data_IF_721864045238
#
_entry.id   IF_721864045238
#
_cell.length_a   1.000
_cell.length_b   1.000
_cell.length_c   1.000
_cell.angle_alpha   90.00
_cell.angle_beta   90.00
_cell.angle_gamma   90.00
#
_symmetry.space_group_name_H-M   'P 1'
#
loop_
_entity.id
_entity.type
_entity.pdbx_description
1 polymer ?
#
# COMPACT_ATOMS: atom_id res chain seq x y z
N UNK A 1 -34.93 32.71 -1.44
CA UNK A 1 -34.44 31.36 -2.24
C UNK A 1 -32.75 30.86 -2.27
N UNK A 2 -31.94 31.07 -1.60
CA UNK A 2 -30.55 30.70 -1.49
C UNK A 2 -30.20 29.17 -0.99
N UNK A 3 -29.80 28.78 -2.34
CA UNK A 3 -29.48 27.27 -2.14
C UNK A 3 -27.67 27.35 -2.25
N UNK A 4 -27.37 27.33 -1.06
CA UNK A 4 -26.38 27.58 -0.39
C UNK A 4 -25.40 25.99 -0.63
N UNK A 5 -25.31 25.75 -2.04
CA UNK A 5 -24.65 24.75 -2.39
C UNK A 5 -23.73 23.99 -1.30
N UNK A 6 -24.14 23.23 -0.65
CA UNK A 6 -23.16 22.44 0.50
C UNK A 6 -22.50 21.50 -0.41
N UNK A 7 -21.37 22.16 -0.41
CA UNK A 7 -20.17 21.12 -0.67
C UNK A 7 -20.07 20.33 0.03
N UNK A 8 -20.76 19.08 -0.81
CA UNK A 8 -20.54 17.71 -0.27
C UNK A 8 -19.34 17.38 -0.12
N UNK A 9 -19.07 17.22 1.03
CA UNK A 9 -17.73 16.85 1.98
C UNK A 9 -17.52 15.30 1.49
N UNK A 10 -15.67 15.22 0.68
CA UNK A 10 -15.54 13.92 0.03
C UNK A 10 -15.73 12.69 1.02
N UNK A 11 -16.44 11.45 0.65
CA UNK A 11 -16.61 10.58 1.47
C UNK A 11 -15.00 9.87 0.73
N UNK A 12 -14.90 9.41 2.02
CA UNK A 12 -13.32 8.48 1.78
C UNK A 12 -14.46 6.80 1.13
N UNK A 13 -13.39 6.32 0.19
CA UNK A 13 -14.68 5.20 -0.48
C UNK A 13 -13.58 3.72 -0.28
N UNK A 14 -14.17 3.27 0.09
CA UNK A 14 -13.63 1.44 0.24
C UNK A 14 -12.35 1.57 -1.14
N UNK A 15 -11.49 1.23 -0.87
CA UNK A 15 -10.18 0.53 -1.73
C UNK A 15 -10.77 -0.15 -2.56
N UNK A 16 -10.80 -0.10 -4.23
CA UNK A 16 -10.97 -1.66 -4.90
C UNK A 16 -10.20 -1.26 -6.32
N UNK A 17 -9.33 -2.12 -6.58
CA UNK A 17 -8.16 -2.86 -7.00
C UNK A 17 -8.72 -3.16 -8.63
N UNK A 18 -8.99 -2.18 -9.71
CA UNK A 18 -9.21 -3.23 -10.92
C UNK A 18 -10.69 -4.28 -10.81
N UNK A 19 -11.80 -3.50 -10.02
CA UNK A 19 -12.91 -4.36 -9.31
C UNK A 19 -12.96 -5.57 -8.34
N UNK A 20 -11.07 -5.37 -7.77
CA UNK A 20 -11.40 -6.68 -6.23
C UNK A 20 -11.00 -5.87 -5.10
N UNK A 21 -11.52 -6.00 -4.15
CA UNK A 21 -11.67 -5.32 -2.71
C UNK A 21 -10.26 -5.55 -2.04
N UNK A 22 -10.36 -4.95 -1.33
CA UNK A 22 -8.54 -5.54 -0.34
C UNK A 22 -8.62 -6.18 0.17
N UNK A 23 -9.58 -6.08 0.84
CA UNK A 23 -9.58 -7.87 1.81
C UNK A 23 -9.37 -8.82 0.94
N UNK A 24 -10.24 -9.38 -0.41
CA UNK A 24 -9.87 -10.09 -0.88
C UNK A 24 -8.50 -10.19 -1.64
N UNK A 25 -8.02 -9.17 -2.16
CA UNK A 25 -7.12 -9.04 -2.80
C UNK A 25 -5.57 -9.49 -1.83
N UNK A 26 -5.85 -9.52 -0.49
CA UNK A 26 -4.53 -10.12 0.16
C UNK A 26 -4.43 -11.34 0.43
N UNK A 27 -5.50 -11.95 0.17
CA UNK A 27 -6.02 -13.58 0.17
C UNK A 27 -5.47 -13.99 -1.39
N UNK A 28 -5.44 -13.09 -2.28
CA UNK A 28 -5.51 -14.10 -3.61
C UNK A 28 -3.62 -14.68 -3.78
N UNK A 29 -3.55 -16.02 -4.47
CA UNK A 29 -2.13 -16.25 -5.15
C UNK A 29 -1.36 -15.51 -6.21
N UNK A 30 -0.22 -15.76 -5.84
CA UNK A 30 0.56 -14.79 -6.72
C UNK A 30 0.34 -14.67 -8.11
N UNK A 31 0.27 -16.26 -8.37
CA UNK A 31 -0.07 -16.06 -9.98
C UNK A 31 -1.70 -15.17 -10.56
N UNK A 32 -2.91 -15.24 -9.61
CA UNK A 32 -3.94 -14.58 -9.81
C UNK A 32 -3.73 -12.84 -9.69
N UNK A 33 -2.69 -12.68 -8.96
CA UNK A 33 -2.30 -11.39 -8.48
C UNK A 33 -1.71 -10.91 -9.77
N UNK A 34 -1.06 -11.79 -10.59
CA UNK A 34 0.09 -11.09 -11.55
C UNK A 34 -1.50 -10.73 -12.77
N UNK A 35 -1.83 -11.58 -12.80
CA UNK A 35 -3.16 -11.02 -14.22
C UNK A 35 -3.64 -9.88 -13.43
N UNK A 36 -3.83 -9.46 -12.31
CA UNK A 36 -4.34 -8.18 -12.34
C UNK A 36 -3.46 -6.78 -12.49
N UNK A 37 -2.22 -6.83 -12.37
CA UNK A 37 -1.55 -6.12 -12.94
C UNK A 37 -1.30 -5.46 -14.46
N UNK A 38 -0.61 -3.76 -14.15
CA UNK A 38 -0.23 -3.54 -15.93
C UNK A 38 1.18 -4.45 -16.15
N UNK A 39 1.59 -4.56 -17.44
CA UNK A 39 2.05 -5.27 -18.33
C UNK A 39 4.07 -5.00 -17.50
N UNK A 40 4.24 -3.96 -16.93
CA UNK A 40 5.68 -3.31 -16.55
C UNK A 40 5.54 -4.60 -15.04
N UNK A 41 5.20 -3.86 -14.34
CA UNK A 41 4.71 -4.58 -12.88
C UNK A 41 4.99 -6.36 -13.18
N UNK A 42 4.26 -6.81 -14.14
CA UNK A 42 3.57 -8.13 -14.20
C UNK A 42 5.37 -8.93 -14.62
N UNK A 43 5.78 -7.96 -15.59
CA UNK A 43 7.11 -8.66 -15.98
C UNK A 43 8.47 -8.84 -15.52
N UNK A 44 8.06 -7.73 -14.41
CA UNK A 44 9.22 -7.81 -13.48
C UNK A 44 9.16 -8.64 -12.10
N UNK A 45 8.07 -8.66 -11.94
CA UNK A 45 7.64 -9.91 -11.24
C UNK A 45 7.75 -11.48 -12.14
N UNK A 46 7.84 -11.31 -13.16
CA UNK A 46 8.29 -12.78 -13.53
C UNK A 46 9.37 -12.94 -14.02
N UNK A 47 10.46 -11.89 -14.13
CA UNK A 47 12.06 -11.87 -13.97
C UNK A 47 12.40 -12.42 -12.99
N UNK A 48 11.73 -12.26 -12.11
CA UNK A 48 12.60 -12.48 -10.65
C UNK A 48 12.57 -10.99 -9.99
N UNK A 49 12.81 -11.17 -8.38
CA UNK A 49 12.75 -10.24 -7.83
C UNK A 49 14.27 -9.93 -7.34
N UNK A 50 15.16 -9.14 -7.29
CA UNK A 50 16.69 -9.16 -6.93
C UNK A 50 16.32 -9.54 -5.38
N UNK A 51 17.67 -9.82 -5.29
CA UNK A 51 17.59 -10.60 -3.41
C UNK A 51 17.23 -9.55 -2.26
N UNK A 52 17.98 -8.22 -2.29
CA UNK A 52 17.45 -7.07 -1.79
C UNK A 52 16.08 -6.73 -2.06
N UNK A 53 15.69 -6.64 -2.88
CA UNK A 53 13.90 -6.43 -3.14
C UNK A 53 12.73 -7.74 -2.76
N UNK A 54 13.64 -8.99 -2.58
CA UNK A 54 12.72 -10.01 -1.86
C UNK A 54 12.94 -10.22 -0.35
N UNK A 55 14.47 -10.03 -0.04
CA UNK A 55 14.48 -9.37 1.87
C UNK A 55 13.37 -8.57 2.23
N UNK A 56 14.13 -7.25 1.22
CA UNK A 56 12.82 -6.34 1.86
C UNK A 56 11.49 -6.69 1.98
N UNK A 57 11.17 -7.48 1.19
CA UNK A 57 9.39 -7.95 0.85
C UNK A 57 9.17 -8.59 2.05
N UNK A 58 9.86 -9.37 2.32
CA UNK A 58 10.42 -10.43 3.51
C UNK A 58 10.19 -9.93 4.67
N UNK A 59 11.13 -8.98 4.57
CA UNK A 59 10.75 -7.98 6.53
C UNK A 59 9.80 -7.60 6.36
N UNK A 60 9.41 -6.76 5.37
CA UNK A 60 7.83 -6.43 5.96
C UNK A 60 7.04 -7.17 6.33
N UNK A 61 6.63 -8.53 5.53
CA UNK A 61 5.71 -9.41 6.17
C UNK A 61 5.71 -9.90 7.43
N UNK A 62 7.39 -10.00 7.80
CA UNK A 62 7.44 -10.95 8.80
C UNK A 62 7.06 -9.85 10.41
N UNK A 63 7.91 -8.44 9.78
CA UNK A 63 7.58 -7.36 10.74
C UNK A 63 6.19 -7.17 11.38
N UNK A 64 5.25 -7.16 10.29
CA UNK A 64 3.94 -6.96 10.69
C UNK A 64 3.28 -8.20 10.94
N UNK A 65 3.64 -9.21 10.69
CA UNK A 65 3.08 -10.58 11.89
C UNK A 65 3.87 -10.47 13.16
N UNK A 66 4.73 -9.93 13.29
CA UNK A 66 5.62 -9.65 14.29
C UNK A 66 4.75 -8.63 15.56
N UNK A 67 4.35 -7.17 14.64
CA UNK A 67 3.61 -5.81 15.38
C UNK A 67 2.25 -5.66 15.38
N UNK A 68 1.83 -6.82 15.41
CA UNK A 68 0.16 -6.21 15.80
C UNK A 68 -0.38 -7.56 16.89
N UNK A 69 -0.55 -7.01 17.70
CA UNK A 69 -1.87 -7.60 18.75
C UNK A 69 -2.87 -6.52 18.51
N UNK A 70 -2.92 -5.42 18.78
CA UNK A 70 -3.92 -4.16 18.01
C UNK A 70 -3.83 -3.42 17.35
N UNK A 71 -4.82 -3.01 16.11
CA UNK A 71 -4.17 -2.16 14.88
C UNK A 71 -3.64 -1.33 15.27
N UNK A 72 -2.94 -0.62 15.71
CA UNK A 72 -2.58 0.90 16.00
C UNK A 72 -1.84 0.72 14.34
N UNK A 73 -1.98 1.81 13.85
CA UNK A 73 -2.21 2.51 12.40
C UNK A 73 0.03 2.88 13.37
N UNK A 74 1.09 2.35 12.57
CA UNK A 74 2.32 3.31 12.18
C UNK A 74 1.87 4.52 11.54
N UNK A 75 1.93 5.91 12.13
CA UNK A 75 1.50 6.88 11.81
C UNK A 75 3.03 7.56 10.41
N UNK A 76 2.33 7.84 9.71
CA UNK A 76 2.78 8.88 8.71
C UNK A 76 3.06 10.08 9.62
N UNK A 77 3.54 10.64 10.49
CA UNK A 77 3.51 12.13 10.97
C UNK A 77 5.05 12.45 11.04
N UNK A 78 5.33 13.30 10.73
CA UNK A 78 6.25 14.26 10.99
C UNK A 78 7.68 13.68 10.92
N UNK A 79 8.29 13.32 9.63
CA UNK A 79 9.68 13.52 10.39
C UNK A 79 10.10 14.67 9.60
N UNK A 80 10.65 16.00 10.29
CA UNK A 80 11.15 17.02 10.06
C UNK A 80 12.12 16.83 8.86
N UNK A 81 12.03 17.66 7.84
CA UNK A 81 13.23 17.52 6.91
C UNK A 81 14.12 18.57 7.75
N UNK A 82 15.15 18.32 7.84
CA UNK A 82 16.02 18.77 8.85
C UNK A 82 17.45 18.28 9.17
N UNK A 83 18.01 17.71 7.93
CA UNK A 83 19.13 17.50 7.57
C UNK A 83 20.59 18.63 7.80
N UNK A 84 21.02 18.94 9.18
CA UNK A 84 21.61 19.09 9.38
C UNK A 84 22.91 19.37 8.81
N UNK A 85 23.82 19.95 7.95
CA UNK A 85 25.39 20.05 7.48
C UNK A 85 25.74 20.79 8.73
N UNK A 86 26.49 19.90 9.08
CA UNK A 86 27.70 20.02 9.88
C UNK A 86 28.83 20.91 9.27
N UNK A 87 29.23 21.79 9.85
CA UNK A 87 30.25 22.45 9.28
C UNK A 87 31.26 21.58 9.54
#
# INVERSE_FOLDING_TARGET
>A
MDISEQKKKRTFHKFTYRSVNLDQLLDLSYLQLMQLYSACPWRRLNLGLSWKAALAAKVAVYGQKRGNPQGENRGGEDTPVGRARVA
#
